data_IF_698488465989
#
_entry.id   IF_698488465989
#
_cell.length_a   1.000
_cell.length_b   1.000
_cell.length_c   1.000
_cell.angle_alpha   90.00
_cell.angle_beta   90.00
_cell.angle_gamma   90.00
#
_symmetry.space_group_name_H-M   'P 1'
#
loop_
_entity.id
_entity.type
_entity.pdbx_description
1 polymer ?
#
# COMPACT_ATOMS: atom_id res chain seq x y z
N UNK A 1 -24.71 19.85 -18.69
CA UNK A 1 -23.91 20.96 -19.69
C UNK A 1 -24.87 21.82 -20.21
N UNK A 2 -25.77 21.02 -21.37
CA UNK A 2 -26.79 21.30 -22.11
C UNK A 2 -28.03 22.49 -21.60
N UNK A 3 -28.31 21.97 -20.81
CA UNK A 3 -28.88 22.58 -19.34
C UNK A 3 -28.88 23.55 -18.70
N UNK A 4 -27.54 24.12 -18.70
CA UNK A 4 -27.29 25.04 -17.65
C UNK A 4 -27.16 24.79 -16.18
N UNK A 5 -27.12 23.35 -15.88
CA UNK A 5 -26.86 23.08 -14.73
C UNK A 5 -25.78 22.83 -14.05
N UNK A 6 -25.08 23.54 -12.95
CA UNK A 6 -23.56 23.07 -12.40
C UNK A 6 -23.48 21.69 -12.35
N UNK A 7 -22.02 21.58 -12.31
CA UNK A 7 -21.60 19.98 -12.70
C UNK A 7 -21.88 19.33 -10.96
N UNK A 8 -21.55 19.95 -10.26
CA UNK A 8 -22.38 19.47 -8.80
C UNK A 8 -23.76 20.07 -8.30
N UNK A 9 -24.36 20.21 -8.83
CA UNK A 9 -26.03 20.44 -8.40
C UNK A 9 -26.30 19.50 -8.44
N UNK A 10 -27.10 19.05 -7.08
CA UNK A 10 -27.73 17.96 -6.65
C UNK A 10 -28.83 17.73 -7.66
N UNK A 11 -29.35 18.74 -8.75
CA UNK A 11 -30.51 18.11 -9.24
C UNK A 11 -30.13 17.86 -10.69
N UNK A 12 -28.40 17.49 -10.79
CA UNK A 12 -27.95 16.67 -11.81
C UNK A 12 -28.20 15.14 -11.47
N UNK A 13 -28.76 14.86 -12.02
CA UNK A 13 -28.73 12.83 -12.07
C UNK A 13 -27.26 12.35 -12.32
N UNK A 14 -26.74 13.11 -12.95
CA UNK A 14 -25.04 13.00 -13.35
C UNK A 14 -24.13 12.95 -11.83
N UNK A 15 -24.21 14.03 -11.13
CA UNK A 15 -23.71 13.70 -9.72
C UNK A 15 -23.73 12.25 -9.16
N UNK A 16 -25.36 12.09 -8.73
CA UNK A 16 -25.66 11.05 -8.26
C UNK A 16 -24.94 9.41 -8.62
N UNK A 17 -25.23 9.53 -10.56
CA UNK A 17 -24.29 8.45 -11.05
C UNK A 17 -22.63 8.55 -10.26
N UNK A 18 -22.44 9.13 -10.61
CA UNK A 18 -20.58 9.87 -10.23
C UNK A 18 -20.34 9.07 -9.09
N UNK A 19 -20.73 9.88 -7.66
CA UNK A 19 -20.85 9.61 -6.45
C UNK A 19 -21.06 8.11 -6.44
N UNK A 20 -22.07 7.65 -6.60
CA UNK A 20 -22.48 5.81 -6.73
C UNK A 20 -21.16 5.29 -7.42
N UNK A 21 -21.14 5.54 -8.36
CA UNK A 21 -19.53 5.26 -9.38
C UNK A 21 -18.59 4.74 -8.33
N UNK A 22 -18.07 5.87 -7.95
CA UNK A 22 -16.98 6.04 -6.92
C UNK A 22 -16.90 5.20 -5.85
N UNK A 23 -17.86 5.12 -5.26
CA UNK A 23 -18.54 3.88 -4.35
C UNK A 23 -18.23 2.41 -4.26
N UNK A 24 -18.59 1.96 -5.88
CA UNK A 24 -18.46 0.75 -6.94
C UNK A 24 -17.14 0.46 -6.93
N UNK A 25 -16.26 1.87 -7.33
CA UNK A 25 -15.32 1.65 -8.49
C UNK A 25 -14.42 1.71 -7.47
N UNK A 26 -13.91 2.74 -6.41
CA UNK A 26 -12.32 2.89 -6.10
C UNK A 26 -13.04 2.61 -4.82
N UNK A 27 -14.19 1.96 -3.66
CA UNK A 27 -14.24 1.24 -2.99
C UNK A 27 -14.24 -0.20 -3.07
N UNK A 28 -15.24 -0.70 -3.67
CA UNK A 28 -15.85 -2.25 -3.94
C UNK A 28 -14.67 -2.52 -5.17
N UNK A 29 -14.74 -2.03 -5.42
CA UNK A 29 -13.57 -2.59 -6.84
C UNK A 29 -12.71 -2.70 -6.61
N UNK A 30 -11.53 -1.82 -5.93
CA UNK A 30 -10.47 -1.66 -5.50
C UNK A 30 -10.01 -2.70 -4.39
N UNK A 31 -11.20 -2.45 -3.54
CA UNK A 31 -10.79 -3.62 -2.26
C UNK A 31 -11.30 -5.35 -2.67
N UNK A 32 -11.70 -5.58 -3.78
CA UNK A 32 -11.61 -6.90 -3.90
C UNK A 32 -9.82 -7.24 -4.89
N UNK A 33 -9.74 -5.77 -5.79
CA UNK A 33 -8.59 -6.09 -6.34
C UNK A 33 -6.99 -6.18 -5.23
N UNK A 34 -7.18 -5.47 -4.22
CA UNK A 34 -6.69 -5.48 -3.67
C UNK A 34 -6.42 -6.84 -2.28
N UNK A 35 -7.46 -7.27 -1.77
CA UNK A 35 -7.33 -8.87 -1.00
C UNK A 35 -7.08 -9.50 -2.04
N UNK A 36 -7.55 -9.77 -3.69
CA UNK A 36 -6.83 -10.65 -4.55
C UNK A 36 -5.69 -11.13 -4.66
N UNK A 37 -4.90 -9.68 -4.71
CA UNK A 37 -2.96 -9.41 -4.34
C UNK A 37 -3.15 -9.67 -3.20
N UNK A 38 -3.70 -9.27 -2.34
CA UNK A 38 -2.99 -10.04 -0.74
C UNK A 38 -3.02 -11.17 -0.57
N UNK A 39 -4.18 -12.53 -1.10
CA UNK A 39 -4.00 -13.51 -0.98
C UNK A 39 -3.19 -14.24 -1.88
N UNK A 40 -3.06 -13.69 -2.86
CA UNK A 40 -2.02 -14.42 -3.94
C UNK A 40 -0.70 -14.05 -3.37
N UNK A 41 0.13 -13.24 -1.98
CA UNK A 41 1.32 -13.38 -1.79
C UNK A 41 1.13 -14.22 -0.78
N UNK A 42 0.01 -14.60 -0.02
CA UNK A 42 0.46 -15.17 1.21
C UNK A 42 0.20 -16.45 0.81
N UNK A 43 -0.39 -16.77 -0.68
CA UNK A 43 -0.25 -17.82 -0.82
C UNK A 43 0.89 -18.30 -1.66
N UNK A 44 1.69 -17.36 -2.20
CA UNK A 44 3.15 -17.24 -2.55
C UNK A 44 4.13 -17.63 -1.72
N UNK A 45 3.75 -17.08 -0.75
CA UNK A 45 4.47 -17.01 0.36
C UNK A 45 4.58 -18.50 1.12
N UNK A 46 3.26 -18.97 1.47
CA UNK A 46 3.09 -20.70 1.95
C UNK A 46 3.79 -21.34 1.58
N UNK A 47 3.61 -20.95 -0.46
CA UNK A 47 4.31 -22.40 -1.86
C UNK A 47 5.95 -22.44 -1.07
N UNK A 48 6.71 -20.89 -1.01
CA UNK A 48 7.95 -21.07 -0.83
C UNK A 48 8.09 -21.90 0.58
N UNK A 49 7.16 -21.81 1.80
CA UNK A 49 7.95 -22.07 3.07
C UNK A 49 7.65 -23.50 3.17
N UNK A 50 6.73 -23.95 2.11
CA UNK A 50 6.84 -26.03 1.80
C UNK A 50 7.67 -26.40 1.53
N UNK A 51 8.57 -25.62 0.74
CA UNK A 51 10.20 -26.12 0.36
C UNK A 51 10.88 -26.24 1.51
N UNK A 52 10.87 -25.62 2.55
CA UNK A 52 11.94 -25.50 3.52
C UNK A 52 11.34 -26.89 4.82
N UNK A 53 10.27 -27.67 4.64
CA UNK A 53 10.07 -29.03 5.28
C UNK A 53 10.06 -28.54 6.98
N UNK A 54 9.59 -26.74 7.28
CA UNK A 54 9.74 -26.02 8.47
C UNK A 54 7.71 -25.43 8.30
N UNK A 55 7.56 -26.21 9.42
CA UNK A 55 5.39 -26.20 9.36
C UNK A 55 5.28 -24.62 10.26
N UNK A 56 6.14 -24.20 10.95
CA UNK A 56 6.32 -22.63 11.35
C UNK A 56 6.39 -21.62 10.06
N UNK A 57 7.59 -22.02 9.65
CA UNK A 57 7.49 -21.06 8.56
C UNK A 57 6.21 -20.59 7.84
N UNK A 58 5.55 -21.82 7.46
CA UNK A 58 4.00 -22.31 6.38
C UNK A 58 3.29 -21.55 7.33
N UNK A 59 2.76 -21.49 8.74
CA UNK A 59 2.09 -21.04 9.71
C UNK A 59 2.29 -19.50 9.22
N UNK A 60 3.31 -18.82 9.27
CA UNK A 60 4.04 -17.68 9.37
C UNK A 60 3.36 -16.42 8.25
N UNK A 61 3.16 -16.56 7.07
CA UNK A 61 2.35 -15.80 6.78
C UNK A 61 0.81 -15.47 6.82
N UNK A 62 0.20 -16.43 7.43
CA UNK A 62 -1.35 -16.54 8.10
C UNK A 62 -1.27 -15.63 9.50
N UNK A 63 -0.54 -15.94 10.37
CA UNK A 63 -0.46 -15.34 11.61
C UNK A 63 -0.02 -13.80 11.46
N UNK A 64 1.07 -13.46 10.33
CA UNK A 64 1.13 -11.69 10.04
C UNK A 64 0.02 -11.23 9.34
N UNK A 65 -0.82 -11.77 8.82
CA UNK A 65 -2.30 -11.72 7.71
C UNK A 65 -2.65 -11.39 9.07
N UNK A 66 -3.17 -11.94 9.96
CA UNK A 66 -4.01 -11.83 11.21
C UNK A 66 -3.65 -10.92 12.15
N UNK A 67 -2.20 -10.80 12.76
CA UNK A 67 -2.15 -9.47 13.35
C UNK A 67 -1.98 -7.87 11.84
N UNK A 68 -2.00 -8.35 10.66
CA UNK A 68 -2.16 -7.30 9.99
C UNK A 68 -3.40 -6.83 10.15
N UNK A 69 -4.73 -7.70 9.57
CA UNK A 69 -5.78 -7.30 10.23
C UNK A 69 -6.40 -6.54 11.84
N UNK A 70 -5.81 -7.23 12.86
CA UNK A 70 -5.64 -6.30 13.69
C UNK A 70 -5.49 -4.92 14.19
N UNK A 71 -4.17 -4.40 13.69
CA UNK A 71 -3.49 -3.18 13.56
C UNK A 71 -4.39 -2.61 12.44
N UNK A 72 -4.61 -3.02 11.36
CA UNK A 72 -5.76 -2.61 10.46
C UNK A 72 -6.76 -2.13 11.16
N UNK A 73 -7.49 -2.58 11.83
CA UNK A 73 -8.64 -2.56 12.91
C UNK A 73 -8.43 -1.08 13.36
N UNK A 74 -7.05 -1.58 14.16
CA UNK A 74 -6.71 -0.39 15.22
C UNK A 74 -6.53 0.63 14.32
N UNK A 75 -5.83 1.06 13.03
CA UNK A 75 -5.90 1.73 12.17
C UNK A 75 -6.76 2.86 12.22
N UNK A 76 -7.95 1.99 11.49
CA UNK A 76 -9.79 3.03 11.44
C UNK A 76 -10.06 3.43 12.73
N UNK A 77 -9.82 2.94 13.83
CA UNK A 77 -10.20 4.16 15.12
C UNK A 77 -9.24 5.25 15.08
N UNK A 78 -7.70 4.41 14.74
CA UNK A 78 -7.36 5.99 15.05
C UNK A 78 -7.67 7.15 14.09
N UNK A 79 -7.91 6.90 12.60
CA UNK A 79 -8.31 7.92 11.90
C UNK A 79 -9.98 8.52 12.69
N UNK A 80 -10.95 7.53 12.92
CA UNK A 80 -11.78 8.39 13.18
C UNK A 80 -11.90 9.13 14.58
N UNK A 81 -10.74 8.49 15.54
CA UNK A 81 -10.09 9.39 16.67
C UNK A 81 -9.48 10.98 16.21
N UNK A 82 -9.06 10.77 14.90
CA UNK A 82 -8.29 11.98 14.37
C UNK A 82 -9.07 12.97 13.41
N UNK A 83 -10.44 12.14 13.46
CA UNK A 83 -11.41 13.42 12.48
C UNK A 83 -11.49 14.40 12.43
N UNK A 84 -10.91 15.10 13.57
CA UNK A 84 -11.08 16.41 13.43
C UNK A 84 -9.63 17.31 12.45
N UNK A 85 -9.23 16.89 11.88
CA UNK A 85 -8.08 16.73 11.06
C UNK A 85 -8.26 17.30 9.40
N UNK A 86 -7.55 17.28 8.82
CA UNK A 86 -7.99 17.14 7.37
C UNK A 86 -7.80 15.83 7.20
N UNK A 87 -9.01 15.61 6.03
CA UNK A 87 -8.90 14.10 5.90
C UNK A 87 -7.27 13.33 5.30
N UNK A 88 -6.69 14.14 4.72
CA UNK A 88 -5.84 13.40 4.30
C UNK A 88 -4.39 13.09 5.03
N UNK A 89 -4.02 14.35 6.09
CA UNK A 89 -3.56 13.78 7.51
C UNK A 89 -4.37 12.38 8.66
N UNK A 90 -5.56 12.65 8.39
CA UNK A 90 -6.05 11.25 9.96
C UNK A 90 -5.63 10.08 8.48
N UNK A 91 -6.26 10.47 7.46
CA UNK A 91 -5.62 8.84 6.98
C UNK A 91 -4.30 8.44 7.29
N UNK A 92 -3.24 9.48 6.53
CA UNK A 92 -1.68 9.65 6.59
C UNK A 92 -1.58 8.96 8.28
N UNK A 93 -2.11 9.72 9.36
CA UNK A 93 -1.33 9.17 10.77
C UNK A 93 -1.97 7.91 10.86
N UNK A 94 -3.56 7.84 10.07
CA UNK A 94 -3.86 6.03 10.71
C UNK A 94 -3.05 4.63 9.82
N UNK A 95 -2.82 4.99 8.81
CA UNK A 95 -1.67 4.55 7.89
C UNK A 95 -0.65 4.14 8.71
N UNK A 96 0.67 5.28 8.87
CA UNK A 96 1.76 5.00 9.56
C UNK A 96 1.47 4.31 11.14
N UNK A 97 0.50 4.73 11.13
CA UNK A 97 0.09 4.01 13.37
C UNK A 97 -0.30 2.83 13.02
N UNK A 98 -0.91 2.48 11.99
CA UNK A 98 -1.06 1.04 11.87
C UNK A 98 0.16 0.16 10.97
N UNK A 99 0.92 0.63 10.56
CA UNK A 99 2.06 0.19 9.89
C UNK A 99 2.91 0.12 11.40
N UNK A 100 3.41 1.13 12.00
CA UNK A 100 4.32 0.96 13.41
C UNK A 100 3.72 -0.48 13.77
N UNK A 101 2.28 -0.18 14.13
CA UNK A 101 2.04 -1.27 15.21
C UNK A 101 1.71 -2.79 14.76
N UNK A 102 1.71 -2.61 13.74
CA UNK A 102 1.82 -4.11 12.54
C UNK A 102 3.74 -5.00 12.47
N UNK A 103 4.33 -3.44 12.32
CA UNK A 103 5.93 -3.93 12.65
C UNK A 103 6.26 -4.63 14.02
N UNK A 104 5.28 -3.83 15.25
CA UNK A 104 5.81 -4.14 16.20
C UNK A 104 5.23 -5.56 17.00
N UNK A 105 4.34 -5.86 16.27
CA UNK A 105 3.21 -7.47 16.74
C UNK A 105 4.13 -8.39 16.01
N UNK A 106 4.59 -8.05 14.83
CA UNK A 106 5.01 -8.88 13.92
C UNK A 106 6.59 -9.60 14.33
N UNK A 107 7.05 -8.54 15.48
CA UNK A 107 8.42 -8.59 15.92
C UNK A 107 8.33 -9.72 16.98
N UNK A 108 7.41 -9.58 17.55
CA UNK A 108 7.03 -10.56 18.93
C UNK A 108 6.45 -12.02 17.88
N UNK A 109 5.45 -11.61 17.28
CA UNK A 109 5.50 -13.04 16.87
C UNK A 109 5.98 -13.93 15.94
N UNK A 110 6.97 -13.18 15.26
CA UNK A 110 8.45 -13.95 14.20
C UNK A 110 8.94 -14.69 15.52
N UNK A 111 9.33 -13.79 16.75
CA UNK A 111 10.13 -14.59 17.45
C UNK A 111 9.59 -15.38 18.41
N UNK A 112 8.08 -15.42 18.88
CA UNK A 112 7.73 -16.84 19.14
C UNK A 112 7.41 -17.88 17.96
N UNK A 113 7.41 -17.75 16.87
CA UNK A 113 7.35 -18.91 15.79
C UNK A 113 8.52 -19.50 15.28
N UNK A 114 9.48 -19.09 15.40
CA UNK A 114 10.91 -18.95 14.69
C UNK A 114 11.96 -19.19 15.85
N UNK A 115 11.92 -19.04 16.80
CA UNK A 115 12.90 -18.74 18.09
C UNK A 115 14.26 -18.33 17.38
N UNK A 116 15.38 -18.81 16.88
CA UNK A 116 16.59 -18.56 16.39
C UNK A 116 16.54 -18.30 14.94
N UNK A 117 17.41 -16.99 14.59
CA UNK A 117 17.09 -16.83 13.28
C UNK A 117 16.01 -15.36 13.07
N UNK A 118 15.13 -15.56 13.96
CA UNK A 118 14.14 -14.78 13.82
C UNK A 118 14.58 -13.34 12.85
N UNK A 119 15.63 -12.52 13.44
CA UNK A 119 15.92 -11.47 13.06
C UNK A 119 15.98 -10.95 11.88
N UNK A 120 16.83 -12.15 10.84
CA UNK A 120 16.68 -12.02 9.18
C UNK A 120 15.37 -11.49 8.92
N UNK A 121 13.70 -12.76 9.37
CA UNK A 121 12.95 -12.39 8.84
C UNK A 121 12.16 -11.28 8.85
N UNK A 122 12.26 -11.23 10.16
CA UNK A 122 11.75 -9.55 10.72
C UNK A 122 12.35 -8.60 9.91
N UNK A 123 13.73 -8.46 9.47
CA UNK A 123 14.14 -7.52 8.30
C UNK A 123 13.39 -7.68 7.49
N UNK A 124 13.41 -8.20 7.24
CA UNK A 124 12.54 -8.52 5.94
C UNK A 124 11.12 -8.20 5.46
N UNK A 125 10.49 -8.38 6.73
CA UNK A 125 9.29 -7.34 6.69
C UNK A 125 8.70 -6.57 7.07
N UNK A 126 10.09 -6.15 8.26
CA UNK A 126 10.64 -4.44 8.40
C UNK A 126 10.30 -3.61 7.11
N UNK A 127 11.48 -4.30 6.09
CA UNK A 127 12.03 -3.60 4.77
C UNK A 127 10.57 -3.47 3.73
N UNK A 128 9.74 -4.70 3.95
CA UNK A 128 8.50 -4.92 3.06
C UNK A 128 7.82 -3.57 3.48
N UNK A 129 7.53 -3.81 4.89
CA UNK A 129 6.35 -2.75 5.33
C UNK A 129 6.56 -1.48 5.18
N UNK A 130 8.46 -0.93 5.63
CA UNK A 130 8.68 0.27 5.21
C UNK A 130 8.35 1.14 3.50
N UNK A 131 8.98 -0.06 2.99
CA UNK A 131 8.78 0.24 1.14
C UNK A 131 7.51 0.23 0.66
N UNK A 132 6.27 -0.47 1.57
CA UNK A 132 4.94 -0.22 1.13
C UNK A 132 4.77 1.06 1.86
N UNK A 133 4.70 1.75 2.77
CA UNK A 133 4.46 2.93 3.13
C UNK A 133 5.14 4.04 2.22
N UNK A 134 6.24 3.54 1.80
CA UNK A 134 7.19 4.90 1.17
C UNK A 134 6.65 5.21 -0.58
N UNK A 135 5.92 3.94 -0.69
CA UNK A 135 5.45 3.73 -1.98
C UNK A 135 3.67 4.45 -1.88
N UNK A 136 3.40 4.02 -0.59
CA UNK A 136 2.19 4.81 -0.59
C UNK A 136 2.33 6.79 -0.91
N UNK A 137 3.34 7.18 0.57
CA UNK A 137 4.03 8.45 0.12
C UNK A 137 4.18 9.34 -0.92
N UNK A 138 4.86 8.19 -2.08
CA UNK A 138 4.95 8.64 -3.33
C UNK A 138 4.22 9.12 -3.72
N UNK A 139 3.22 7.56 -4.03
CA UNK A 139 2.27 7.73 -4.61
C UNK A 139 1.24 8.84 -4.30
N UNK A 140 0.49 9.38 -2.91
CA UNK A 140 -0.27 10.58 -2.31
C UNK A 140 0.63 11.65 -3.02
N UNK A 141 1.87 11.50 -2.85
CA UNK A 141 2.58 13.54 -3.65
C UNK A 141 2.15 13.17 -4.81
N UNK A 142 2.14 12.34 -5.64
CA UNK A 142 1.56 12.50 -7.29
C UNK A 142 0.27 12.64 -7.88
N UNK A 143 -0.69 11.93 -6.56
CA UNK A 143 -2.33 12.12 -6.63
C UNK A 143 -2.58 13.42 -6.26
N UNK A 144 -2.23 14.01 -5.47
CA UNK A 144 -2.59 14.94 -4.59
C UNK A 144 -1.93 16.28 -4.38
N UNK A 145 -0.33 16.74 -5.13
CA UNK A 145 -0.07 17.68 -4.45
C UNK A 145 0.43 18.32 -5.96
N UNK A 146 1.94 19.21 -6.35
CA UNK A 146 2.33 19.62 -7.39
C UNK A 146 1.88 19.17 -8.96
N UNK A 147 2.25 17.71 -8.86
CA UNK A 147 2.21 17.50 -10.25
C UNK A 147 0.99 17.23 -10.80
N UNK A 148 -0.17 17.25 -10.41
CA UNK A 148 -2.12 17.32 -10.49
C UNK A 148 -2.08 18.33 -10.82
N UNK A 149 -1.12 19.44 -9.78
CA UNK A 149 -1.50 21.08 -10.46
C UNK A 149 -0.76 21.50 -11.91
N UNK A 150 0.04 20.51 -12.16
CA UNK A 150 0.33 20.93 -13.75
C UNK A 150 -0.18 20.55 -14.62
N UNK A 151 -0.82 19.05 -14.55
CA UNK A 151 -1.49 18.84 -15.23
C UNK A 151 -3.04 19.75 -15.37
N UNK A 152 -3.33 19.75 -14.22
CA UNK A 152 -4.78 21.22 -14.19
C UNK A 152 -4.25 22.65 -15.06
N UNK A 153 -3.16 22.72 -14.58
CA UNK A 153 -3.03 24.53 -15.26
C UNK A 153 -2.59 23.85 -16.86
N UNK A 154 -2.65 22.67 -17.47
CA UNK A 154 -2.30 22.31 -18.96
C UNK A 154 -3.69 22.78 -19.68
N UNK A 155 -5.01 22.33 -19.12
CA UNK A 155 -6.01 22.60 -19.40
C UNK A 155 -6.96 24.24 -20.29
N UNK A 156 -5.70 25.37 -19.55
CA UNK A 156 -5.79 26.10 -20.03
C UNK A 156 -4.79 25.99 -21.38
N UNK A 157 -4.54 25.17 -22.08
CA UNK A 157 -4.00 25.11 -23.39
C UNK A 157 -4.76 24.58 -24.40
N UNK A 158 -5.61 23.81 -23.65
CA UNK A 158 -6.54 22.85 -24.43
C UNK A 158 -5.83 21.24 -24.22
N UNK A 159 -6.94 20.51 -24.28
CA UNK A 159 -7.20 18.98 -24.03
C UNK A 159 -6.25 18.24 -24.68
N UNK A 160 -5.95 18.34 -25.76
CA UNK A 160 -4.40 17.63 -26.12
C UNK A 160 -3.10 18.06 -25.05
N UNK A 161 -3.25 19.39 -24.39
CA UNK A 161 -1.63 19.44 -23.82
C UNK A 161 -2.10 18.44 -22.26
N UNK A 162 -3.51 18.62 -21.92
CA UNK A 162 -3.81 17.83 -20.73
C UNK A 162 -3.42 16.79 -20.51
N UNK A 163 -4.05 15.56 -21.75
CA UNK A 163 -3.43 14.53 -21.86
C UNK A 163 -1.79 13.96 -22.30
N UNK A 164 -0.94 15.09 -22.81
CA UNK A 164 0.17 14.85 -23.05
C UNK A 164 0.55 14.93 -21.96
N UNK A 165 0.33 15.94 -21.01
CA UNK A 165 1.18 16.31 -19.62
C UNK A 165 0.40 15.15 -18.47
N UNK A 166 -0.62 14.50 -18.47
CA UNK A 166 -1.10 13.39 -17.72
C UNK A 166 -0.67 12.27 -17.94
N UNK A 167 -0.29 11.77 -19.05
CA UNK A 167 0.45 10.77 -19.51
C UNK A 167 2.08 10.70 -18.82
N UNK A 168 2.27 12.29 -19.10
CA UNK A 168 3.84 12.41 -18.46
C UNK A 168 4.29 12.10 -17.86
N UNK A 169 3.11 12.73 -16.55
CA UNK A 169 3.06 12.80 -14.83
C UNK A 169 2.94 11.36 -14.74
N UNK A 170 1.82 10.24 -15.64
CA UNK A 170 1.84 9.10 -14.87
C UNK A 170 2.67 8.38 -15.33
N UNK A 171 3.81 8.26 -16.36
CA UNK A 171 4.84 7.82 -16.48
C UNK A 171 5.65 7.79 -15.47
N UNK A 172 6.16 8.98 -15.23
CA UNK A 172 7.09 9.68 -14.14
C UNK A 172 6.27 9.25 -12.73
N UNK A 173 5.19 9.12 -12.68
CA UNK A 173 5.18 8.69 -10.96
C UNK A 173 5.14 7.15 -10.98
N UNK A 174 5.50 6.27 -11.66
CA UNK A 174 6.07 4.73 -11.72
C UNK A 174 7.68 4.63 -11.10
N UNK A 175 8.57 6.09 -11.61
CA UNK A 175 9.51 5.34 -11.62
C UNK A 175 10.34 5.40 -9.94
N UNK A 176 9.87 5.97 -8.91
CA UNK A 176 10.29 6.19 -7.77
C UNK A 176 10.08 4.70 -6.98
N UNK A 177 8.44 4.47 -7.26
CA UNK A 177 8.10 3.34 -7.00
C UNK A 177 8.82 2.05 -7.29
N UNK A 178 8.79 2.10 -8.54
CA UNK A 178 9.97 0.68 -9.29
C UNK A 178 11.06 0.30 -8.45
N UNK A 179 11.78 2.01 -8.23
CA UNK A 179 13.58 1.75 -7.49
C UNK A 179 13.35 1.12 -6.16
N UNK A 180 12.35 1.65 -5.37
CA UNK A 180 11.65 1.15 -4.04
C UNK A 180 11.82 -0.20 -3.70
N UNK A 181 10.60 -0.80 -4.94
CA UNK A 181 10.61 -2.05 -4.87
C UNK A 181 12.00 -3.21 -4.84
N UNK A 182 12.65 -2.43 -6.51
CA UNK A 182 14.13 -3.09 -6.42
C UNK A 182 14.76 -2.61 -5.05
N UNK A 183 14.60 -1.72 -4.71
CA UNK A 183 15.56 -2.25 -3.47
C UNK A 183 15.25 -2.45 -2.57
N UNK A 184 14.07 -3.23 -1.83
CA UNK A 184 12.82 -3.99 -1.74
C UNK A 184 14.02 -5.46 -1.66
N UNK A 185 13.71 -5.59 -2.74
CA UNK A 185 13.92 -7.11 -3.21
C UNK A 185 15.71 -7.11 -3.35
N UNK A 186 16.33 -6.19 -3.61
CA UNK A 186 18.06 -6.44 -3.20
C UNK A 186 18.06 -6.40 -1.80
N UNK A 187 17.77 -5.65 -0.95
CA UNK A 187 18.00 -5.89 0.78
C UNK A 187 17.26 -7.14 1.04
N UNK A 188 16.61 -8.06 0.77
CA UNK A 188 15.94 -9.32 1.09
C UNK A 188 16.67 -10.29 0.24
N UNK A 189 17.38 -10.14 -0.86
CA UNK A 189 18.36 -11.12 -1.22
C UNK A 189 20.08 -10.99 0.11
N UNK A 190 20.55 -10.35 -0.05
CA UNK A 190 21.55 -9.98 0.60
C UNK A 190 21.11 -10.76 2.15
N UNK A 191 20.04 -10.75 2.63
CA UNK A 191 19.66 -10.81 4.46
C UNK A 191 19.64 -12.47 3.88
N UNK A 192 19.42 -13.24 2.70
CA UNK A 192 18.88 -14.07 2.41
C UNK A 192 20.08 -15.61 1.96
N UNK A 193 21.07 -14.43 1.58
CA UNK A 193 22.63 -15.03 1.15
C UNK A 193 23.56 -15.40 2.83
N UNK A 194 23.38 -14.11 2.81
CA UNK A 194 24.13 -14.68 4.41
C UNK A 194 23.93 -15.20 5.08
N UNK A 195 22.18 -15.48 5.32
CA UNK A 195 21.99 -16.81 6.44
C UNK A 195 22.39 -17.94 5.63
N UNK A 196 22.79 -18.18 4.36
CA UNK A 196 22.91 -19.32 3.57
C UNK A 196 24.61 -19.35 3.81
N UNK A 197 25.58 -18.72 3.99
CA UNK A 197 26.83 -18.44 4.34
C UNK A 197 26.97 -19.21 5.76
N UNK A 198 26.77 -18.27 6.41
CA UNK A 198 26.61 -19.03 7.79
C UNK A 198 26.20 -20.45 8.38
N UNK A 199 25.33 -21.01 7.45
CA UNK A 199 24.83 -22.39 7.81
C UNK A 199 26.03 -23.38 7.15
N UNK A 200 26.90 -23.06 6.40
CA UNK A 200 28.12 -23.87 5.98
C UNK A 200 29.07 -23.42 6.70
N UNK A 201 29.52 -22.86 7.51
CA UNK A 201 30.32 -22.60 8.29
C UNK A 201 30.04 -23.23 10.16
#
# INVERSE_FOLDING_TARGET
VEAGIPEDDPRNPGVIADNVGDNVGDVAGMGSDIFESYCGAMIASIAIASTLDDSGMMLLPLALASIGLIASVLGIIIVKAFSSMSPDAALRTGTIGSAVLFIIAAYFLIQLFIGEGFVNIWLAVLTGAVGGVLIGLITEYYTGSSPIRQIAKSGETGPATVMITGLAVGMQSVVLPILVLATIIWICLLYTSDAADESVS
#
